data_IF_643382505752
#
_entry.id   IF_643382505752
#
_cell.length_a   1.000
_cell.length_b   1.000
_cell.length_c   1.000
_cell.angle_alpha   90.00
_cell.angle_beta   90.00
_cell.angle_gamma   90.00
#
_symmetry.space_group_name_H-M   'P 1'
#
loop_
_entity.id
_entity.type
_entity.pdbx_description
1 polymer ?
#
# COMPACT_ATOMS: atom_id res chain seq x y z
N UNK A 1 -18.40 6.39 6.65
CA UNK A 1 -17.82 6.53 5.31
C UNK A 1 -18.09 5.42 4.47
N UNK A 2 -18.21 5.34 2.91
CA UNK A 2 -18.83 4.44 2.51
C UNK A 2 -17.99 4.48 0.82
N UNK A 3 -16.59 3.98 0.85
CA UNK A 3 -15.76 4.43 0.12
C UNK A 3 -15.89 2.51 -1.42
N UNK A 4 -17.06 1.53 -0.80
CA UNK A 4 -17.31 0.33 -1.43
C UNK A 4 -18.72 0.38 -1.11
N UNK A 5 -19.46 -0.90 -2.09
CA UNK A 5 -21.02 -1.23 -1.63
C UNK A 5 -20.59 -1.83 -0.23
N UNK A 6 -21.13 -2.11 0.52
CA UNK A 6 -21.28 -2.73 1.96
C UNK A 6 -21.64 -4.01 2.11
N UNK A 7 -20.83 -4.95 2.87
CA UNK A 7 -21.16 -6.53 2.70
C UNK A 7 -22.48 -7.03 2.65
N UNK A 8 -23.22 -6.51 3.55
CA UNK A 8 -24.09 -7.09 3.56
C UNK A 8 -25.39 -6.64 2.59
N UNK A 9 -24.91 -5.67 1.67
CA UNK A 9 -25.79 -5.02 0.65
C UNK A 9 -25.77 -6.02 -0.68
N UNK A 10 -24.34 -6.60 -0.88
CA UNK A 10 -24.00 -7.70 -1.87
C UNK A 10 -24.91 -8.86 -1.58
N UNK A 11 -24.70 -9.70 -3.36
CA UNK A 11 -25.45 -10.50 -3.05
C UNK A 11 -24.47 -12.00 -2.84
N UNK A 12 -24.91 -13.34 -2.59
CA UNK A 12 -24.05 -13.96 -1.50
C UNK A 12 -23.18 -14.47 -2.41
N UNK A 13 -22.70 -14.40 -3.98
CA UNK A 13 -21.67 -14.56 -4.91
C UNK A 13 -20.56 -13.48 -4.62
N UNK A 14 -21.17 -12.24 -4.49
CA UNK A 14 -20.44 -11.14 -4.09
C UNK A 14 -19.82 -11.20 -2.97
N UNK A 15 -20.50 -11.40 -1.67
CA UNK A 15 -19.54 -11.65 -0.01
C UNK A 15 -18.69 -12.58 -0.36
N UNK A 16 -18.82 -13.88 -1.18
CA UNK A 16 -18.18 -15.16 -0.92
C UNK A 16 -16.50 -14.52 -2.04
N UNK A 17 -16.53 -13.89 -3.07
CA UNK A 17 -15.66 -13.37 -3.32
C UNK A 17 -15.06 -12.41 -2.81
N UNK A 18 -15.58 -11.72 -2.14
CA UNK A 18 -15.11 -10.11 -1.35
C UNK A 18 -14.10 -11.15 -0.16
N UNK A 19 -14.70 -12.37 0.24
CA UNK A 19 -14.40 -12.91 1.89
C UNK A 19 -12.78 -13.49 0.83
N UNK A 20 -12.90 -14.50 -0.22
CA UNK A 20 -11.55 -15.03 -0.80
C UNK A 20 -10.83 -13.86 -1.18
N UNK A 21 -10.76 -12.68 -1.88
CA UNK A 21 -10.00 -11.21 -1.56
C UNK A 21 -9.36 -11.21 -0.43
N UNK A 22 -10.49 -10.57 0.63
CA UNK A 22 -9.57 -10.24 1.56
C UNK A 22 -8.24 -11.75 2.47
N UNK A 23 -8.76 -13.24 2.41
CA UNK A 23 -7.82 -14.17 2.77
C UNK A 23 -6.61 -14.07 2.07
N UNK A 24 -7.14 -13.87 0.29
CA UNK A 24 -5.71 -13.53 -0.37
C UNK A 24 -5.00 -12.35 -0.18
N UNK A 25 -5.51 -11.04 -0.07
CA UNK A 25 -4.82 -9.86 0.36
C UNK A 25 -3.73 -10.15 1.73
N UNK A 26 -4.46 -10.91 2.78
CA UNK A 26 -3.84 -10.81 3.75
C UNK A 26 -2.52 -11.70 4.13
N UNK A 27 -2.34 -12.96 2.64
CA UNK A 27 -1.46 -13.33 2.07
C UNK A 27 -0.07 -12.50 1.36
N UNK A 28 -1.16 -11.82 0.14
CA UNK A 28 -0.29 -10.85 -0.23
C UNK A 28 0.26 -10.18 0.99
N UNK A 29 -0.22 -9.35 2.09
CA UNK A 29 0.04 -8.39 3.20
C UNK A 29 1.65 -9.03 3.30
N UNK A 30 1.51 -10.42 4.18
CA UNK A 30 2.99 -10.69 4.39
C UNK A 30 4.33 -10.83 3.34
N UNK A 31 3.61 -11.39 2.29
CA UNK A 31 4.70 -11.21 1.16
C UNK A 31 5.21 -9.94 0.86
N UNK A 32 4.58 -8.79 0.52
CA UNK A 32 4.65 -7.38 0.59
C UNK A 32 5.69 -6.63 1.85
N UNK A 33 5.40 -7.28 3.20
CA UNK A 33 5.74 -6.78 4.33
C UNK A 33 7.27 -7.46 4.10
N UNK A 34 7.81 -9.27 3.47
CA UNK A 34 8.87 -9.60 3.28
C UNK A 34 9.54 -9.20 2.74
N UNK A 35 9.11 -8.77 1.33
CA UNK A 35 9.78 -8.00 -0.12
C UNK A 35 10.08 -6.76 0.19
N UNK A 36 9.19 -5.90 0.64
CA UNK A 36 9.19 -4.61 0.62
C UNK A 36 10.57 -4.21 1.92
N UNK A 37 10.50 -4.65 3.36
CA UNK A 37 10.99 -4.22 4.56
C UNK A 37 12.29 -5.40 4.64
N UNK A 38 11.97 -6.55 4.93
CA UNK A 38 12.81 -7.73 5.27
C UNK A 38 14.20 -7.65 4.36
N UNK A 39 13.46 -8.46 2.78
CA UNK A 39 14.29 -7.72 1.72
C UNK A 39 15.15 -6.68 1.71
N UNK A 40 14.82 -5.90 1.42
CA UNK A 40 15.31 -4.72 1.73
C UNK A 40 16.57 -4.40 2.86
N UNK A 41 15.98 -4.66 3.74
CA UNK A 41 17.36 -5.02 5.07
C UNK A 41 18.44 -5.92 4.92
N UNK A 42 18.09 -7.12 4.39
CA UNK A 42 19.38 -8.15 3.87
C UNK A 42 20.07 -7.64 2.48
N UNK A 43 19.19 -6.89 1.78
CA UNK A 43 20.10 -6.07 0.65
C UNK A 43 20.88 -4.89 0.84
N UNK A 44 20.78 -4.29 1.90
CA UNK A 44 21.70 -3.70 2.35
C UNK A 44 23.04 -4.08 3.67
N UNK A 45 22.81 -5.17 4.08
CA UNK A 45 23.26 -6.27 4.81
C UNK A 45 24.63 -6.57 3.88
N UNK A 46 23.67 -7.45 2.91
CA UNK A 46 25.07 -7.71 1.50
C UNK A 46 25.62 -6.75 0.79
N UNK A 47 25.48 -5.62 1.04
CA UNK A 47 26.14 -4.38 0.54
C UNK A 47 27.29 -3.81 1.67
N UNK A 48 27.21 -4.26 2.66
CA UNK A 48 27.46 -3.71 3.69
C UNK A 48 27.48 -3.00 3.97
N UNK A 49 26.36 -2.04 3.72
CA UNK A 49 25.88 -0.70 3.85
C UNK A 49 24.73 -0.56 5.52
N UNK A 50 24.84 0.17 6.10
CA UNK A 50 23.96 0.58 7.39
C UNK A 50 22.47 0.50 6.39
N UNK A 51 21.45 0.34 7.16
CA UNK A 51 20.14 0.54 6.77
C UNK A 51 19.68 1.80 6.76
N UNK A 52 19.06 2.70 6.60
CA UNK A 52 18.66 3.99 7.09
C UNK A 52 17.01 3.43 7.29
N UNK A 53 17.01 3.41 8.83
CA UNK A 53 15.99 3.50 9.40
C UNK A 53 15.45 4.59 9.65
N UNK A 54 13.77 4.55 9.30
CA UNK A 54 12.83 5.95 8.95
C UNK A 54 12.73 6.59 10.60
N UNK A 55 13.05 7.87 10.27
CA UNK A 55 12.94 8.83 11.89
C UNK A 55 11.49 8.37 12.02
N UNK A 56 10.74 8.48 13.85
CA UNK A 56 9.48 8.54 13.56
C UNK A 56 8.97 9.70 13.35
N UNK A 57 9.58 10.66 13.15
CA UNK A 57 8.71 11.87 12.51
C UNK A 57 8.41 12.26 11.03
N UNK A 58 8.68 11.20 10.38
CA UNK A 58 8.77 10.87 9.22
C UNK A 58 7.05 10.25 9.09
N UNK A 59 6.80 9.93 10.32
CA UNK A 59 5.40 8.71 10.36
C UNK A 59 4.26 9.79 10.51
N UNK A 60 4.55 11.39 10.55
CA UNK A 60 3.72 12.00 11.00
C UNK A 60 2.59 12.36 9.73
N UNK A 61 1.66 12.34 9.70
CA UNK A 61 0.75 12.77 8.55
C UNK A 61 1.18 14.15 7.41
N UNK A 62 1.78 15.02 7.96
CA UNK A 62 2.16 16.06 7.19
C UNK A 62 3.51 15.89 7.37
N UNK A 63 4.56 14.87 7.59
CA UNK A 63 5.95 14.98 7.81
C UNK A 63 6.38 15.11 6.31
N UNK A 64 7.53 15.88 6.03
CA UNK A 64 8.51 16.23 5.03
C UNK A 64 9.61 14.66 5.15
N UNK A 65 9.74 14.07 3.80
CA UNK A 65 10.59 13.33 3.83
C UNK A 65 11.69 13.64 2.48
N UNK A 66 12.95 13.29 3.45
CA UNK A 66 13.97 13.18 2.15
C UNK A 66 14.10 12.63 1.36
N UNK A 67 14.23 13.49 0.01
CA UNK A 67 14.60 13.66 -1.38
C UNK A 67 16.00 12.54 -1.84
N UNK A 68 15.84 11.47 -0.60
CA UNK A 68 17.27 10.88 -0.80
C UNK A 68 17.13 9.29 -1.50
N UNK A 69 16.95 9.00 -2.33
CA UNK A 69 16.88 7.35 -2.79
C UNK A 69 17.66 6.76 -2.52
N UNK A 70 17.42 5.22 -1.94
CA UNK A 70 18.19 4.13 -2.04
C UNK A 70 18.03 3.21 -3.02
N UNK A 71 18.90 2.89 -3.58
CA UNK A 71 19.50 2.12 -4.35
C UNK A 71 18.62 0.47 -3.98
N UNK A 72 19.18 0.22 -2.53
CA UNK A 72 19.25 -1.12 -2.38
C UNK A 72 17.94 -1.10 -1.57
N UNK A 73 16.70 -0.44 -1.45
CA UNK A 73 15.41 -0.45 -1.14
C UNK A 73 14.85 -0.93 -1.94
N UNK A 74 13.98 -2.24 -1.85
CA UNK A 74 12.94 -3.02 -3.11
C UNK A 74 11.51 -1.91 -3.19
N UNK A 75 11.27 -1.71 -4.15
CA UNK A 75 10.34 -0.22 -4.78
C UNK A 75 9.17 -0.89 -6.04
N UNK A 76 8.16 -0.66 -5.71
CA UNK A 76 7.00 -1.26 -6.56
C UNK A 76 6.06 -0.59 -6.35
N UNK A 77 4.54 -1.07 -7.30
CA UNK A 77 3.38 0.05 -7.22
C UNK A 77 3.03 -1.81 -7.54
N UNK A 78 2.04 -2.17 -6.34
CA UNK A 78 0.46 -3.27 -6.94
C UNK A 78 -0.41 -2.95 -6.72
N UNK A 79 -1.31 -3.08 -7.83
CA UNK A 79 -2.66 -2.71 -7.61
C UNK A 79 -3.34 -4.06 -7.65
N UNK A 80 -3.92 -4.25 -6.68
CA UNK A 80 -4.87 -5.68 -6.27
C UNK A 80 -6.35 -5.38 -6.08
N UNK A 81 -7.26 -5.69 -7.39
CA UNK A 81 -8.66 -5.38 -7.71
C UNK A 81 -9.39 -6.82 -6.83
N UNK A 82 -10.63 -6.69 -6.14
CA UNK A 82 -11.74 -7.73 -6.13
C UNK A 82 -12.47 -8.15 -7.26
N UNK A 83 -12.47 -7.08 -8.57
CA UNK A 83 -13.14 -7.02 -9.66
C UNK A 83 -12.57 -6.87 -10.69
N UNK A 84 -12.59 -7.40 -11.72
CA UNK A 84 -11.69 -7.19 -13.50
C UNK A 84 -12.62 -5.97 -13.59
N UNK A 85 -11.20 -5.20 -14.35
CA UNK A 85 -11.42 -3.91 -14.47
C UNK A 85 -11.68 -3.57 -15.48
N UNK A 86 -12.89 -3.12 -16.06
CA UNK A 86 -13.55 -2.68 -17.15
C UNK A 86 -13.06 -1.95 -18.43
N UNK A 87 -13.25 -2.21 -19.14
CA UNK A 87 -12.46 -1.49 -20.30
C UNK A 87 -13.03 -0.10 -20.34
N UNK A 88 -14.10 0.23 -20.01
CA UNK A 88 -14.35 1.62 -19.90
C UNK A 88 -13.43 2.30 -19.25
N UNK A 89 -12.67 2.37 -18.09
CA UNK A 89 -11.77 2.18 -16.93
C UNK A 89 -10.06 2.82 -17.68
N UNK A 90 -9.60 1.03 -19.20
CA UNK A 90 -8.82 1.49 -19.57
C UNK A 90 -8.51 3.20 -20.11
N UNK A 91 -8.91 4.17 -19.89
CA UNK A 91 -8.30 5.70 -20.62
C UNK A 91 -7.56 5.76 -19.62
N UNK A 92 -7.55 5.32 -18.12
CA UNK A 92 -7.16 6.19 -17.11
C UNK A 92 -6.65 4.94 -16.00
N UNK A 93 -6.60 3.48 -16.34
CA UNK A 93 -5.44 2.74 -15.80
C UNK A 93 -5.57 1.72 -17.22
N UNK A 94 -4.54 1.93 -17.53
CA UNK A 94 -3.74 1.79 -18.84
C UNK A 94 -2.60 0.26 -18.88
N UNK A 95 -3.64 -0.71 -19.20
CA UNK A 95 -3.22 -2.27 -19.61
C UNK A 95 -3.02 -2.75 -20.57
N UNK A 96 -2.42 -3.12 -21.16
CA UNK A 96 -2.41 -3.44 -22.38
C UNK A 96 -2.22 -4.95 -22.93
N UNK A 97 -2.51 -5.46 -23.99
CA UNK A 97 -2.53 -6.88 -24.10
C UNK A 97 -0.85 -7.77 -23.85
N UNK A 98 -0.49 -6.58 -24.84
CA UNK A 98 1.20 -7.10 -24.65
C UNK A 98 2.00 -7.00 -23.39
N UNK A 99 1.34 -6.37 -22.60
CA UNK A 99 1.62 -6.82 -20.79
C UNK A 99 1.40 -7.83 -20.52
N UNK A 100 0.35 -8.35 -20.93
CA UNK A 100 -0.38 -9.71 -20.33
C UNK A 100 0.73 -10.42 -19.46
N UNK A 101 0.41 -11.55 -18.57
CA UNK A 101 1.54 -12.56 -18.22
C UNK A 101 1.08 -13.77 -19.27
N UNK A 102 1.63 -13.39 -20.42
CA UNK A 102 1.67 -14.76 -21.22
C UNK A 102 3.17 -15.28 -21.18
N UNK A 103 3.30 -16.14 -21.65
CA UNK A 103 4.55 -17.06 -22.04
C UNK A 103 5.52 -16.06 -22.66
N UNK A 104 4.73 -15.70 -23.81
CA UNK A 104 5.11 -14.98 -25.37
C UNK A 104 5.75 -13.27 -24.69
N UNK A 105 4.70 -13.06 -23.74
CA UNK A 105 5.08 -11.61 -23.09
C UNK A 105 6.22 -11.33 -22.07
N UNK A 106 5.95 -12.38 -21.19
CA UNK A 106 7.47 -12.87 -20.18
C UNK A 106 8.96 -12.82 -20.55
N UNK A 107 8.96 -13.68 -22.07
CA UNK A 107 10.12 -13.47 -22.52
C UNK A 107 10.68 -12.82 -23.44
N UNK A 108 9.80 -11.42 -23.51
CA UNK A 108 10.30 -10.20 -23.99
C UNK A 108 10.85 -9.27 -22.63
N UNK A 109 10.96 -9.98 -21.68
CA UNK A 109 11.85 -9.16 -20.43
C UNK A 109 12.91 -9.54 -20.04
N UNK A 110 13.92 -8.43 -20.54
CA UNK A 110 15.88 -9.08 -21.05
C UNK A 110 16.28 -9.74 -19.62
N UNK A 111 15.46 -9.51 -18.15
CA UNK A 111 15.83 -9.74 -17.17
C UNK A 111 14.96 -11.37 -16.56
N UNK A 112 14.08 -11.67 -17.32
CA UNK A 112 13.00 -13.06 -16.84
C UNK A 112 14.04 -14.14 -16.52
N UNK A 113 13.93 -14.98 -15.63
CA UNK A 113 14.74 -16.24 -15.22
C UNK A 113 14.10 -16.93 -16.52
N UNK A 114 15.18 -17.61 -16.72
CA UNK A 114 14.70 -18.84 -17.83
C UNK A 114 13.49 -20.17 -17.63
N UNK A 115 12.60 -19.28 -18.61
CA UNK A 115 11.39 -19.92 -18.81
C UNK A 115 11.09 -21.72 -19.27
N UNK A 116 11.99 -22.28 -19.27
CA UNK A 116 11.81 -23.78 -19.08
C UNK A 116 10.84 -24.51 -19.11
N UNK A 117 10.74 -24.44 -17.96
CA UNK A 117 9.23 -24.80 -17.11
C UNK A 117 7.92 -23.82 -16.76
N UNK A 118 7.97 -23.06 -17.82
CA UNK A 118 6.65 -21.75 -17.66
C UNK A 118 5.24 -22.48 -17.30
N UNK A 119 4.48 -22.65 -16.48
CA UNK A 119 3.16 -23.44 -16.40
C UNK A 119 2.45 -21.86 -16.46
N UNK A 120 0.95 -22.24 -17.49
CA UNK A 120 0.39 -21.26 -17.50
C UNK A 120 -0.60 -20.69 -16.08
N UNK A 121 -0.41 -21.97 -15.38
CA UNK A 121 -1.02 -21.46 -14.00
C UNK A 121 -0.62 -20.69 -13.08
N UNK A 122 0.88 -20.86 -12.92
CA UNK A 122 2.07 -19.72 -12.17
C UNK A 122 1.53 -18.51 -11.80
N UNK A 123 0.71 -18.03 -12.58
CA UNK A 123 0.28 -16.74 -12.23
C UNK A 123 -0.94 -16.46 -11.69
N UNK A 124 -1.53 -18.03 -11.28
CA UNK A 124 -2.54 -17.76 -10.57
C UNK A 124 -2.35 -17.75 -8.88
N UNK A 125 -3.11 -16.88 -8.11
CA UNK A 125 -2.93 -16.73 -6.60
C UNK A 125 -2.12 -17.65 -5.69
N UNK A 126 -2.91 -19.17 -6.24
CA UNK A 126 -3.07 -20.33 -5.41
C UNK A 126 -1.95 -21.52 -6.10
N UNK A 127 -1.42 -21.08 -6.98
CA UNK A 127 0.40 -21.69 -7.70
C UNK A 127 1.01 -21.54 -6.39
N UNK A 128 1.82 -22.84 -6.08
CA UNK A 128 3.64 -22.61 -5.50
C UNK A 128 4.32 -21.62 -5.90
N UNK A 129 4.30 -21.36 -7.17
CA UNK A 129 5.32 -20.45 -8.06
C UNK A 129 4.81 -19.02 -8.16
N UNK A 130 3.66 -18.66 -7.59
CA UNK A 130 2.93 -17.50 -7.97
C UNK A 130 3.51 -16.33 -7.28
N UNK A 131 4.24 -16.08 -6.00
CA UNK A 131 5.19 -15.47 -5.49
C UNK A 131 6.05 -15.10 -5.33
N UNK A 132 7.04 -15.90 -5.74
CA UNK A 132 8.03 -16.40 -6.70
C UNK A 132 8.11 -15.34 -8.48
N UNK A 133 7.46 -15.79 -9.08
CA UNK A 133 6.74 -15.00 -10.08
C UNK A 133 6.53 -13.58 -9.89
N UNK A 134 6.07 -13.21 -8.96
CA UNK A 134 5.33 -11.64 -8.20
C UNK A 134 6.81 -11.41 -7.89
N UNK A 135 7.73 -11.67 -7.45
CA UNK A 135 8.88 -10.85 -6.76
C UNK A 135 9.70 -10.70 -8.07
N UNK A 136 9.81 -11.51 -9.37
CA UNK A 136 10.67 -11.19 -10.65
C UNK A 136 9.75 -9.91 -10.85
N UNK A 137 8.62 -9.69 -11.20
CA UNK A 137 8.18 -8.62 -11.78
C UNK A 137 7.90 -7.69 -11.09
N UNK A 138 7.82 -7.59 -9.51
CA UNK A 138 8.34 -6.16 -8.82
C UNK A 138 9.42 -5.30 -9.28
N UNK A 139 10.04 -5.47 -9.67
CA UNK A 139 11.61 -4.41 -10.03
C UNK A 139 10.75 -3.80 -11.20
N UNK A 140 10.34 -4.46 -12.27
CA UNK A 140 9.63 -3.90 -13.36
C UNK A 140 8.96 -2.43 -13.49
N UNK A 141 8.79 -1.72 -14.82
CA UNK A 141 8.41 -0.03 -13.87
C UNK A 141 6.67 -0.14 -14.15
N UNK A 142 6.78 0.68 -13.45
CA UNK A 142 4.82 1.04 -13.02
C UNK A 142 4.23 -0.13 -12.52
N UNK A 143 2.80 -0.28 -12.54
CA UNK A 143 2.33 -1.01 -11.28
C UNK A 143 2.04 -2.66 -12.05
N UNK A 144 2.12 -3.42 -11.18
CA UNK A 144 1.74 -5.13 -11.44
C UNK A 144 0.17 -4.64 -10.91
N UNK A 145 -0.77 -5.42 -11.83
CA UNK A 145 -2.09 -5.36 -11.20
C UNK A 145 -2.98 -7.21 -11.33
N UNK A 146 -3.08 -7.23 -10.68
CA UNK A 146 -4.12 -8.59 -9.76
C UNK A 146 -5.10 -8.43 -9.61
N UNK A 147 -6.03 -9.49 -10.06
CA UNK A 147 -7.18 -9.30 -10.49
C UNK A 147 -8.07 -10.27 -10.82
N UNK A 148 -9.35 -10.81 -10.94
CA UNK A 148 -9.68 -12.19 -11.23
C UNK A 148 -9.47 -12.40 -12.76
N UNK A 149 -9.09 -14.09 -12.95
CA UNK A 149 -9.34 -14.40 -14.28
C UNK A 149 -10.41 -14.21 -14.97
N UNK A 150 -9.93 -13.65 -16.10
CA UNK A 150 -11.72 -13.57 -17.09
C UNK A 150 -12.08 -14.81 -17.52
N UNK A 151 -11.51 -15.95 -17.07
CA UNK A 151 -12.09 -17.38 -17.56
C UNK A 151 -12.50 -17.98 -16.62
N UNK A 152 -12.13 -17.81 -15.58
CA UNK A 152 -12.40 -18.31 -13.78
C UNK A 152 -12.38 -17.08 -13.24
N UNK A 153 -13.97 -16.63 -13.16
CA UNK A 153 -13.81 -15.55 -12.27
C UNK A 153 -13.96 -15.49 -10.77
N UNK A 154 -13.72 -16.89 -10.20
CA UNK A 154 -13.40 -17.07 -8.86
C UNK A 154 -11.82 -16.88 -8.60
N UNK A 155 -10.73 -17.29 -9.67
CA UNK A 155 -9.27 -16.80 -9.31
C UNK A 155 -8.93 -15.89 -9.59
N UNK A 156 -8.08 -15.61 -8.58
CA UNK A 156 -7.45 -13.88 -8.94
C UNK A 156 -6.17 -14.43 -9.31
N UNK A 157 -5.65 -13.97 -10.21
CA UNK A 157 -4.13 -14.49 -11.26
C UNK A 157 -3.19 -12.54 -11.44
N UNK A 158 -2.09 -12.95 -11.69
CA UNK A 158 -1.40 -11.78 -12.22
C UNK A 158 -1.83 -11.44 -13.37
N UNK A 159 -2.31 -10.37 -14.18
CA UNK A 159 -2.97 -10.45 -14.94
C UNK A 159 -2.13 -9.56 -16.41
N UNK A 160 -1.60 -8.15 -15.83
CA UNK A 160 -0.91 -7.55 -16.40
C UNK A 160 0.44 -6.93 -15.57
N UNK A 161 1.67 -6.69 -16.18
CA UNK A 161 2.35 -6.08 -15.63
C UNK A 161 2.44 -4.75 -16.54
N UNK A 162 3.31 -3.51 -16.27
CA UNK A 162 3.59 -2.89 -16.73
C UNK A 162 2.58 -1.54 -16.81
N UNK A 163 1.45 -2.22 -16.05
CA UNK A 163 0.15 -1.02 -15.83
C UNK A 163 0.64 0.39 -15.46
N UNK A 164 -0.07 1.40 -16.00
CA UNK A 164 0.09 2.61 -16.05
C UNK A 164 -1.03 3.19 -15.43
N UNK A 165 -0.76 4.37 -14.49
CA UNK A 165 -1.97 5.06 -14.05
C UNK A 165 -2.20 6.53 -14.56
N UNK A 166 -2.77 7.18 -15.56
CA UNK A 166 -2.76 8.40 -16.03
C UNK A 166 -4.00 9.27 -16.28
N UNK A 167 -4.80 9.01 -14.78
CA UNK A 167 -5.52 10.10 -14.35
C UNK A 167 -4.85 11.09 -13.41
N UNK A 168 -5.36 12.42 -14.37
CA UNK A 168 -4.72 13.62 -13.96
C UNK A 168 -4.75 13.97 -12.16
N UNK A 169 -3.97 14.11 -11.62
CA UNK A 169 -3.78 14.86 -10.38
C UNK A 169 -4.69 15.99 -9.57
N UNK A 170 -5.00 16.58 -10.87
CA UNK A 170 -6.17 17.32 -10.49
C UNK A 170 -7.57 17.29 -10.94
N UNK A 171 -7.76 16.10 -11.73
CA UNK A 171 -9.31 15.53 -11.57
C UNK A 171 -9.39 14.49 -10.41
N UNK A 172 -8.25 13.72 -9.61
CA UNK A 172 -8.37 13.08 -8.52
C UNK A 172 -8.43 13.84 -7.37
N UNK A 173 -7.88 15.00 -7.61
CA UNK A 173 -8.02 16.19 -6.49
C UNK A 173 -9.34 17.03 -6.61
N UNK A 174 -10.10 16.66 -7.57
CA UNK A 174 -11.35 17.70 -8.16
C UNK A 174 -12.94 16.38 -7.39
N UNK A 175 -12.24 15.06 -7.62
CA UNK A 175 -13.17 13.69 -7.35
C UNK A 175 -13.46 14.25 -5.61
N UNK A 176 -12.24 14.34 -5.44
CA UNK A 176 -12.10 14.34 -3.86
C UNK A 176 -12.46 15.25 -3.23
N UNK A 177 -12.43 16.11 -3.44
CA UNK A 177 -13.46 17.97 -3.23
C UNK A 177 -14.56 18.00 -3.38
N UNK A 178 -14.71 17.62 -4.76
CA UNK A 178 -16.39 17.20 -4.48
C UNK A 178 -16.94 16.39 -3.85
N UNK A 179 -16.48 15.17 -3.18
CA UNK A 179 -16.41 14.34 -2.45
C UNK A 179 -17.12 14.56 -0.89
N UNK A 180 -16.53 15.41 -0.59
CA UNK A 180 -15.79 16.30 0.73
C UNK A 180 -16.76 17.37 1.03
N UNK A 181 -17.02 17.95 -0.09
CA UNK A 181 -17.73 19.18 -0.28
C UNK A 181 -16.94 20.62 -0.22
N UNK A 182 -15.63 20.87 -0.11
CA UNK A 182 -15.14 21.64 -0.85
C UNK A 182 -15.38 22.43 -1.52
N UNK A 183 -15.67 21.60 -2.92
CA UNK A 183 -16.59 22.53 -4.05
C UNK A 183 -17.55 21.93 -5.02
N UNK A 184 -17.78 22.51 -5.64
CA UNK A 184 -19.13 21.78 -6.45
C UNK A 184 -19.32 21.31 -7.70
N UNK A 185 -18.57 22.32 -8.40
CA UNK A 185 -18.13 21.90 -10.13
C UNK A 185 -17.02 22.07 -10.42
N UNK A 186 -15.74 22.89 -10.23
CA UNK A 186 -14.83 22.60 -10.92
C UNK A 186 -13.43 23.35 -10.16
N UNK A 187 -12.59 22.56 -10.17
CA UNK A 187 -11.19 22.81 -9.05
C UNK A 187 -10.39 24.41 -9.04
N UNK A 188 -10.71 24.63 -10.37
CA UNK A 188 -10.63 25.94 -10.17
C UNK A 188 -10.99 27.18 -10.29
N UNK A 189 -12.73 27.09 -9.68
CA UNK A 189 -13.64 27.61 -9.45
C UNK A 189 -12.92 29.25 -8.88
N UNK A 190 -12.22 28.39 -7.72
CA UNK A 190 -11.45 29.27 -6.66
C UNK A 190 -10.38 29.40 -6.53
N UNK A 191 -9.76 29.64 -7.86
CA UNK A 191 -8.42 29.97 -8.37
C UNK A 191 -7.09 28.84 -8.36
N UNK A 192 -5.81 29.56 -8.85
CA UNK A 192 -5.00 28.35 -8.85
C UNK A 192 -4.33 27.86 -7.45
N UNK A 193 -4.63 28.77 -6.50
CA UNK A 193 -3.80 29.02 -4.97
C UNK A 193 -4.76 27.44 -4.25
N UNK A 194 -6.03 27.75 -4.75
CA UNK A 194 -7.07 27.20 -3.95
C UNK A 194 -7.25 25.94 -4.31
N UNK A 195 -6.84 25.33 -5.80
CA UNK A 195 -6.84 24.28 -7.03
C UNK A 195 -5.67 23.26 -6.25
N UNK A 196 -4.35 24.00 -5.98
CA UNK A 196 -2.69 23.85 -5.53
C UNK A 196 -2.98 23.35 -4.01
N UNK A 197 -3.68 23.90 -3.73
CA UNK A 197 -3.57 23.60 -1.91
C UNK A 197 -4.70 22.01 -1.97
N UNK A 198 -5.69 22.63 -2.55
CA UNK A 198 -6.58 20.91 -2.38
C UNK A 198 -5.88 19.66 -3.40
N UNK A 199 -4.86 19.70 -4.57
CA UNK A 199 -3.71 19.14 -4.35
C UNK A 199 -3.16 18.10 -3.36
N UNK A 200 -2.25 19.54 -2.75
CA UNK A 200 -1.56 19.15 -1.51
C UNK A 200 -2.37 18.11 -0.45
N UNK A 201 -3.28 18.69 0.06
CA UNK A 201 -4.43 17.80 0.56
C UNK A 201 -4.62 16.47 0.01
N UNK A 202 -5.06 16.53 -1.52
CA UNK A 202 -5.11 14.79 -1.91
C UNK A 202 -4.02 14.07 -1.61
N UNK A 203 -2.62 14.66 -1.54
CA UNK A 203 -1.25 13.60 -0.91
C UNK A 203 -2.08 13.31 0.31
N UNK A 204 -2.00 14.80 1.32
CA UNK A 204 -1.98 14.52 2.53
C UNK A 204 -2.97 13.55 3.02
N UNK A 205 -4.18 13.47 2.43
CA UNK A 205 -5.80 12.54 2.70
C UNK A 205 -5.05 10.82 2.34
N UNK A 206 -4.11 10.87 1.67
CA UNK A 206 -3.42 9.18 1.56
C UNK A 206 -1.87 9.11 1.95
N UNK A 207 -2.06 9.89 2.91
CA UNK A 207 -0.68 9.58 4.14
C UNK A 207 0.67 10.26 3.19
N UNK A 208 0.79 10.83 2.09
CA UNK A 208 2.15 11.01 1.12
C UNK A 208 2.19 12.40 1.14
N UNK A 209 3.41 12.77 1.05
CA UNK A 209 4.14 14.18 0.85
C UNK A 209 3.48 15.36 -0.71
N UNK A 210 3.23 15.62 -0.42
CA UNK A 210 3.08 16.54 -2.04
C UNK A 210 4.01 16.05 -3.00
N UNK A 211 5.43 16.58 -2.85
CA UNK A 211 6.32 15.89 -3.88
C UNK A 211 6.98 14.58 -3.78
N UNK A 212 5.77 13.38 -3.91
CA UNK A 212 5.87 12.09 -3.95
C UNK A 212 6.50 11.94 -5.06
N UNK A 213 7.51 10.65 -5.05
CA UNK A 213 8.14 10.29 -6.21
C UNK A 213 7.35 9.44 -6.99
N UNK A 214 7.18 9.43 -8.64
CA UNK A 214 6.07 8.65 -9.45
C UNK A 214 5.66 7.44 -8.69
N UNK A 215 5.55 6.37 -8.60
CA UNK A 215 5.15 5.61 -7.52
C UNK A 215 4.44 5.59 -6.50
N UNK A 216 4.55 6.58 -5.72
CA UNK A 216 3.49 7.06 -4.95
C UNK A 216 2.34 7.85 -5.77
N UNK A 217 2.59 8.74 -6.27
CA UNK A 217 1.53 9.47 -6.96
C UNK A 217 1.01 8.89 -7.61
N UNK A 218 1.24 7.77 -8.45
CA UNK A 218 0.56 6.50 -8.95
C UNK A 218 -0.68 5.92 -8.44
N UNK A 219 0.10 5.67 -7.16
CA UNK A 219 -0.52 5.19 -6.32
C UNK A 219 -1.63 5.26 -5.87
N UNK A 220 -1.58 6.72 -5.37
CA UNK A 220 -2.67 7.71 -4.69
C UNK A 220 -3.25 8.15 -5.64
N UNK A 221 -3.36 8.02 -7.10
CA UNK A 221 -3.99 8.60 -8.02
C UNK A 221 -5.37 7.56 -8.24
N UNK A 222 -4.46 6.03 -8.32
CA UNK A 222 -5.06 5.04 -8.28
C UNK A 222 -6.25 4.61 -7.36
N UNK A 223 -5.94 4.62 -6.31
CA UNK A 223 -6.41 4.94 -4.75
C UNK A 223 -7.70 5.57 -5.04
N UNK A 224 -7.74 6.84 -5.46
CA UNK A 224 -8.53 7.51 -5.82
C UNK A 224 -9.74 7.24 -6.63
N UNK A 225 -8.89 7.19 -7.90
CA UNK A 225 -9.82 6.06 -8.74
C UNK A 225 -10.20 5.00 -8.23
N UNK A 226 -10.15 4.29 -7.95
CA UNK A 226 -11.03 2.60 -7.90
C UNK A 226 -12.18 3.13 -6.01
N UNK A 227 -12.10 4.22 -6.10
CA UNK A 227 -13.13 4.26 -4.56
C UNK A 227 -14.04 4.52 -5.68
N UNK A 228 -14.46 5.32 -6.43
CA UNK A 228 -15.61 5.41 -7.64
C UNK A 228 -16.76 3.79 -8.08
N UNK A 229 -15.53 2.98 -7.37
CA UNK A 229 -16.37 1.93 -8.12
C UNK A 229 -16.72 1.34 -6.96
N UNK A 230 -17.39 0.15 -6.86
CA UNK A 230 -18.45 -0.84 -6.03
C UNK A 230 -17.25 -1.52 -4.92
N UNK A 231 -16.65 -2.33 -6.21
CA UNK A 231 -15.47 -3.13 -5.49
C UNK A 231 -14.20 -1.96 -4.92
N UNK A 232 -13.79 -3.73 -3.67
CA UNK A 232 -12.70 -2.85 -3.08
C UNK A 232 -11.86 -3.46 -4.03
N UNK A 233 -10.53 -2.19 -3.77
CA UNK A 233 -9.05 -2.39 -4.84
C UNK A 233 -8.52 -1.96 -3.18
N UNK A 234 -6.76 -2.40 -3.08
CA UNK A 234 -6.08 -2.73 -2.97
C UNK A 234 -4.56 -2.17 -2.79
N UNK A 235 -3.72 -0.89 -3.04
CA UNK A 235 -2.46 -0.63 -4.00
C UNK A 235 -1.46 -0.77 -2.46
N UNK A 236 -0.59 -1.38 -2.76
CA UNK A 236 0.62 -1.34 -2.41
C UNK A 236 1.91 -0.49 -3.31
N UNK A 237 2.47 0.43 -2.20
CA UNK A 237 3.70 0.52 -2.31
C UNK A 237 4.74 0.59 -2.01
N UNK A 238 6.12 0.19 -2.30
CA UNK A 238 7.09 0.03 -1.59
C UNK A 238 7.80 1.41 -2.34
N UNK A 239 8.44 2.13 -1.20
CA UNK A 239 9.17 3.34 -1.95
C UNK A 239 10.95 3.51 -1.43
N UNK A 240 12.01 3.81 -2.35
CA UNK A 240 13.07 3.89 -2.04
C UNK A 240 13.39 5.08 -0.97
N UNK A 241 12.97 6.18 -1.27
CA UNK A 241 12.86 7.38 -0.61
C UNK A 241 12.01 7.61 0.99
N UNK A 242 11.08 6.64 0.93
CA UNK A 242 10.79 6.66 1.86
C UNK A 242 11.05 5.29 3.19
N UNK A 243 11.12 4.57 2.22
CA UNK A 243 11.70 3.60 3.00
C UNK A 243 10.62 2.26 3.93
N UNK A 244 9.50 2.56 2.97
CA UNK A 244 8.39 1.92 3.42
C UNK A 244 7.60 1.62 2.73
N UNK A 245 6.76 0.51 3.40
CA UNK A 245 5.71 0.00 2.39
C UNK A 245 4.10 0.87 2.88
N UNK A 246 3.63 1.25 1.94
CA UNK A 246 2.41 2.07 1.65
C UNK A 246 1.10 1.35 1.52
N UNK A 247 0.23 1.12 2.38
CA UNK A 247 -0.96 0.26 1.68
C UNK A 247 -2.35 1.00 2.12
N UNK A 248 -3.08 1.22 0.72
CA UNK A 248 -4.29 2.09 0.84
C UNK A 248 -5.09 1.12 0.17
N UNK A 249 -6.38 1.28 0.78
CA UNK A 249 -7.42 -0.05 1.09
C UNK A 249 -8.95 1.13 1.01
N UNK A 250 -9.88 -0.23 1.42
CA UNK A 250 -11.24 0.14 1.92
C UNK A 250 -11.33 0.71 3.27
N UNK A 251 -10.31 0.62 3.90
CA UNK A 251 -10.26 0.68 5.77
C UNK A 251 -9.41 2.26 6.27
N UNK A 252 -8.26 2.17 5.29
CA UNK A 252 -7.76 3.79 4.93
C UNK A 252 -6.24 3.79 4.71
N UNK A 253 -5.42 4.58 5.30
CA UNK A 253 -4.11 4.51 5.28
C UNK A 253 -3.43 3.19 6.03
N UNK A 254 -2.13 2.20 5.77
CA UNK A 254 -1.49 2.04 7.12
C UNK A 254 0.23 2.02 5.68
N UNK A 255 1.17 2.47 7.41
CA UNK A 255 2.50 2.92 6.66
C UNK A 255 3.35 1.39 7.50
N UNK A 256 4.21 0.75 7.13
CA UNK A 256 4.42 -0.24 7.99
C UNK A 256 6.46 0.29 7.31
N UNK A 257 7.27 0.25 8.30
CA UNK A 257 8.47 0.43 8.92
C UNK A 257 9.39 -0.74 9.27
N UNK A 258 10.86 -0.67 9.34
CA UNK A 258 11.57 -0.89 10.29
C UNK A 258 12.00 0.00 11.45
N UNK A 259 12.02 -0.37 12.61
CA UNK A 259 12.56 0.46 13.39
C UNK A 259 13.57 -0.16 14.14
N UNK A 260 14.09 0.28 15.49
CA UNK A 260 15.39 -0.17 15.84
C UNK A 260 15.21 -0.10 17.47
N UNK A 261 14.68 -0.82 18.46
CA UNK A 261 14.39 -0.92 19.58
C UNK A 261 15.01 -1.48 20.39
N UNK A 262 15.41 -0.78 21.64
CA UNK A 262 16.40 -1.37 22.92
C UNK A 262 15.81 -2.52 23.51
N UNK A 263 17.17 -3.18 24.33
CA UNK A 263 16.88 -4.62 25.05
C UNK A 263 16.02 -4.74 25.98
N UNK A 264 15.48 -3.17 26.46
CA UNK A 264 15.14 -3.33 27.58
C UNK A 264 13.29 -2.34 27.51
N UNK A 265 13.52 -2.04 26.19
CA UNK A 265 12.21 -1.79 25.45
C UNK A 265 11.22 -2.89 24.92
N UNK A 266 11.98 -3.97 24.25
CA UNK A 266 11.74 -5.02 24.15
C UNK A 266 11.30 -6.07 25.27
N UNK A 267 12.23 -5.86 26.22
CA UNK A 267 11.42 -6.38 27.99
C UNK A 267 10.15 -6.30 28.23
N UNK A 268 10.31 -4.66 28.33
CA UNK A 268 8.69 -4.06 28.74
C UNK A 268 7.71 -4.89 27.89
N UNK A 269 7.63 -4.42 26.60
CA UNK A 269 6.60 -4.86 25.22
C UNK A 269 6.13 -6.47 26.06
N UNK A 270 7.57 -7.10 26.34
CA UNK A 270 6.87 -8.49 26.06
C UNK A 270 6.13 -8.89 27.81
N UNK A 271 6.68 -8.52 28.58
CA UNK A 271 6.10 -8.44 29.98
C UNK A 271 4.63 -7.75 29.85
N UNK A 272 4.80 -6.86 29.26
CA UNK A 272 3.34 -6.33 29.26
C UNK A 272 2.16 -6.32 28.50
N UNK A 273 2.61 -8.09 27.48
CA UNK A 273 1.35 -8.75 26.51
C UNK A 273 1.72 -10.35 27.26
N UNK A 274 2.05 -10.18 28.56
CA UNK A 274 2.55 -12.00 29.30
C UNK A 274 3.08 -12.96 28.04
N UNK A 275 4.18 -12.30 27.51
CA UNK A 275 5.06 -13.43 26.47
C UNK A 275 6.66 -13.34 27.04
N UNK A 276 6.86 -14.74 26.53
CA UNK A 276 7.95 -14.98 26.94
C UNK A 276 9.28 -14.30 26.47
N UNK A 277 10.34 -13.72 26.74
CA UNK A 277 11.43 -13.08 25.78
C UNK A 277 11.73 -13.66 24.56
N UNK A 278 12.09 -15.32 24.87
CA UNK A 278 12.16 -16.04 24.02
C UNK A 278 11.20 -16.18 22.89
N UNK A 279 9.99 -15.76 23.25
CA UNK A 279 8.77 -15.84 22.35
C UNK A 279 8.88 -14.84 20.99
N UNK A 280 8.90 -13.75 22.35
CA UNK A 280 9.00 -12.14 21.50
C UNK A 280 9.97 -12.12 20.72
N UNK A 281 11.33 -12.35 20.46
CA UNK A 281 12.22 -12.58 20.04
C UNK A 281 12.08 -13.44 18.39
N UNK A 282 11.59 -14.57 18.62
CA UNK A 282 11.57 -15.53 17.72
C UNK A 282 10.63 -15.01 16.71
N UNK A 283 9.64 -13.99 17.08
CA UNK A 283 8.09 -14.42 16.49
C UNK A 283 8.17 -12.76 15.86
N UNK A 284 8.32 -11.75 16.55
CA UNK A 284 8.81 -10.36 16.14
C UNK A 284 10.19 -9.64 15.84
N UNK A 285 10.69 -10.21 16.16
CA UNK A 285 12.65 -9.52 15.78
C UNK A 285 12.89 -10.12 14.68
N UNK A 286 12.75 -9.29 13.74
CA UNK A 286 13.56 -9.51 11.99
C UNK A 286 15.02 -9.88 12.23
N UNK A 287 15.71 -9.38 12.95
CA UNK A 287 16.89 -8.96 13.04
C UNK A 287 17.81 -8.63 14.11
N UNK A 288 18.64 -9.27 15.12
CA UNK A 288 19.20 -8.17 15.80
C UNK A 288 20.75 -7.06 15.52
N UNK A 289 20.76 -5.79 15.91
CA UNK A 289 22.54 -5.37 15.65
C UNK A 289 22.84 -4.77 16.72
N UNK A 290 23.36 -5.56 17.43
CA UNK A 290 24.29 -5.23 18.78
C UNK A 290 22.84 -5.46 19.82
N UNK A 291 22.93 -4.52 20.32
CA UNK A 291 21.57 -3.96 21.52
C UNK A 291 20.70 -3.71 20.63
N UNK A 292 20.22 -3.24 19.54
CA UNK A 292 19.09 -3.33 19.04
C UNK A 292 18.69 -4.02 18.70
N UNK A 293 17.08 -4.23 18.16
CA UNK A 293 16.14 -5.60 17.58
C UNK A 293 15.52 -4.62 16.63
N UNK A 294 15.52 -5.13 15.14
CA UNK A 294 14.85 -4.77 14.23
C UNK A 294 13.24 -5.41 14.34
N UNK A 295 12.42 -4.74 14.24
CA UNK A 295 11.23 -5.36 13.87
C UNK A 295 10.06 -4.57 13.03
N UNK A 296 9.68 -4.86 12.76
CA UNK A 296 8.33 -4.21 11.95
C UNK A 296 7.34 -3.78 12.77
N UNK A 297 7.26 -2.28 12.48
CA UNK A 297 6.51 -1.37 12.60
C UNK A 297 5.63 -0.78 11.94
N UNK A 298 4.07 -0.78 12.10
CA UNK A 298 2.75 -0.44 11.77
C UNK A 298 2.06 0.59 12.14
N UNK A 299 1.41 1.77 10.85
CA UNK A 299 0.71 2.73 11.90
C UNK A 299 -0.35 2.74 10.79
N UNK A 300 -1.87 2.70 11.57
CA UNK A 300 -2.68 3.17 10.67
C UNK A 300 -3.37 4.51 10.94
N UNK A 301 -3.89 5.34 10.33
CA UNK A 301 -3.90 6.64 10.02
C UNK A 301 -5.95 6.45 9.99
N UNK A 302 -6.80 7.76 10.59
CA UNK A 302 -7.38 7.64 10.59
C UNK A 302 -8.03 9.11 9.66
N UNK A 303 -9.03 9.28 9.70
CA UNK A 303 -9.14 10.66 8.33
C UNK A 303 -9.47 11.81 10.15
N UNK A 304 -9.30 12.64 9.73
CA UNK A 304 -10.24 13.89 10.70
C UNK A 304 -11.31 14.29 10.27
N UNK A 305 -12.37 15.09 10.98
CA UNK A 305 -13.41 15.72 10.79
C UNK A 305 -13.38 16.21 9.28
N UNK A 306 -12.09 17.03 8.52
CA UNK A 306 -11.84 17.69 7.53
C UNK A 306 -11.77 16.91 6.62
N UNK A 307 -11.65 15.76 6.83
CA UNK A 307 -11.18 14.57 5.83
C UNK A 307 -13.02 13.91 5.43
N UNK A 308 -13.30 13.97 6.19
CA UNK A 308 -15.06 12.99 6.32
C UNK A 308 -15.98 13.84 5.39
N UNK A 309 -16.71 13.18 4.69
CA UNK A 309 -17.66 14.59 3.87
C UNK A 309 -18.87 14.96 5.10
N UNK A 310 -19.21 15.99 4.63
CA UNK A 310 -19.84 17.06 5.67
C UNK A 310 -21.16 16.75 6.32
N UNK A 311 -20.75 16.95 7.30
CA UNK A 311 -22.46 16.44 7.89
C UNK A 311 -23.41 17.43 7.59
N UNK A 312 -24.75 17.35 6.74
CA UNK A 312 -25.49 17.98 6.28
C UNK A 312 -25.22 18.01 4.91
N UNK A 313 -24.34 17.80 4.35
CA UNK A 313 -23.78 18.27 2.90
C UNK A 313 -23.39 19.08 2.35
N UNK A 314 -23.01 20.23 3.76
CA UNK A 314 -23.36 22.19 3.26
C UNK A 314 -21.41 21.74 2.95
N UNK A 315 -21.30 22.60 2.00
CA UNK A 315 -20.34 23.14 1.41
C UNK A 315 -19.17 23.62 2.31
N UNK A 316 -18.12 23.22 1.86
CA UNK A 316 -16.98 23.88 3.30
C UNK A 316 -15.90 24.76 2.77
N UNK A 317 -15.27 25.63 3.47
CA UNK A 317 -14.11 25.96 2.81
C UNK A 317 -12.46 25.55 3.34
N UNK A 318 -11.73 25.39 2.39
CA UNK A 318 -10.43 24.64 2.67
C UNK A 318 -9.83 25.93 3.36
N UNK A 319 -9.38 24.67 4.40
CA UNK A 319 -8.04 25.69 5.46
C UNK A 319 -6.96 24.64 5.21
N UNK A 320 -5.96 25.13 4.72
CA UNK A 320 -4.61 24.79 4.28
C UNK A 320 -4.23 23.78 5.32
N UNK A 321 -4.12 24.36 6.80
CA UNK A 321 -3.78 24.13 7.97
C UNK A 321 -4.01 22.51 8.93
N UNK A 322 -5.57 22.55 8.76
CA UNK A 322 -6.03 21.36 9.10
C UNK A 322 -5.80 20.65 8.55
N UNK A 323 -5.29 19.87 9.61
CA UNK A 323 -4.90 18.22 9.45
C UNK A 323 -5.79 16.86 9.15
N UNK A 324 -5.62 16.55 7.95
CA UNK A 324 -6.57 15.37 6.98
C UNK A 324 -5.95 14.46 7.53
N UNK A 325 -5.26 13.75 8.29
CA UNK A 325 -5.04 12.47 8.97
C UNK A 325 -4.35 12.61 10.32
N UNK A 326 -4.77 11.83 11.11
CA UNK A 326 -4.43 11.56 12.48
C UNK A 326 -3.96 10.17 12.51
N UNK A 327 -2.80 9.70 13.65
CA UNK A 327 -2.56 8.63 13.71
C UNK A 327 -3.64 7.85 14.49
N UNK A 328 -3.87 6.76 13.91
CA UNK A 328 -4.77 6.35 15.28
C UNK A 328 -4.62 4.94 16.01
N UNK A 329 -3.74 3.93 15.03
CA UNK A 329 -3.27 2.72 15.80
C UNK A 329 -1.75 2.46 15.58
N UNK A 330 -1.05 2.39 16.61
CA UNK A 330 0.24 2.00 16.32
C UNK A 330 0.91 0.70 17.07
N UNK A 331 1.45 -0.36 16.11
CA UNK A 331 1.96 -1.62 16.33
C UNK A 331 3.31 -2.44 15.72
N UNK A 332 3.47 -3.07 16.99
CA UNK A 332 4.80 -4.35 16.44
C UNK A 332 4.62 -4.95 15.53
N UNK A 333 4.31 -5.29 14.60
CA UNK A 333 3.86 -6.80 13.73
C UNK A 333 4.80 -7.80 14.10
N UNK A 334 4.11 -8.94 13.63
CA UNK A 334 4.83 -10.02 13.81
C UNK A 334 5.99 -10.51 12.77
N UNK A 335 6.48 -11.18 12.51
CA UNK A 335 7.66 -11.53 11.39
C UNK A 335 6.58 -11.69 10.42
N UNK A 336 6.58 -11.58 8.78
CA UNK A 336 6.50 -12.48 7.75
C UNK A 336 6.09 -14.13 8.21
N UNK A 337 4.95 -14.79 7.55
CA UNK A 337 4.65 -16.08 7.87
C UNK A 337 4.66 -16.41 9.61
N UNK A 338 4.37 -15.79 10.31
CA UNK A 338 4.29 -15.87 11.62
C UNK A 338 2.32 -15.93 11.70
N UNK A 339 1.84 -16.69 12.02
CA UNK A 339 0.11 -16.83 11.82
C UNK A 339 -0.44 -16.99 13.17
N UNK A 340 0.58 -17.30 14.38
CA UNK A 340 -0.30 -17.40 15.55
C UNK A 340 -0.03 -16.32 16.79
N UNK A 341 0.28 -15.45 16.33
CA UNK A 341 0.90 -13.97 17.61
C UNK A 341 0.01 -12.98 16.56
N UNK A 342 -0.65 -12.44 17.12
CA UNK A 342 -1.55 -10.59 16.98
C UNK A 342 -0.05 -9.88 16.96
N UNK A 343 -0.63 -8.31 16.39
CA UNK A 343 0.16 -7.12 16.39
C UNK A 343 0.16 -7.05 17.80
N UNK A 344 1.52 -6.10 18.58
CA UNK A 344 1.31 -5.76 19.70
C UNK A 344 1.06 -3.93 19.65
N UNK A 345 -0.05 -3.90 20.33
CA UNK A 345 0.21 -2.13 20.34
C UNK A 345 1.76 -1.35 21.37
N UNK A 346 2.07 -0.44 20.46
CA UNK A 346 3.25 0.29 21.19
C UNK A 346 3.05 1.96 20.09
N UNK A 347 3.01 2.32 21.25
CA UNK A 347 3.03 4.06 20.78
C UNK A 347 4.54 4.58 20.69
N UNK A 348 4.98 5.17 19.51
CA UNK A 348 6.05 5.60 19.03
C UNK A 348 6.59 7.38 18.36
N UNK A 349 5.28 7.35 17.68
CA UNK A 349 5.23 8.06 16.92
C UNK A 349 5.02 9.78 17.31
N UNK A 350 4.67 9.88 18.40
CA UNK A 350 4.61 11.23 19.38
C UNK A 350 5.13 11.09 20.35
N UNK A 351 5.93 10.16 21.24
CA UNK A 351 6.28 9.61 22.15
C UNK A 351 7.72 10.80 22.07
#
# INVERSE_FOLDING_TARGET
>A
MKFCKLRHALSREDRLRRSYYQVLRDELDQFVLDYCLVGSYNNFLKLRTPYPFVELRELKPRARIPSVEFEAQNSFLIIFCEEYIDKTHKKYIRYFDVNKTTKTNLLRLKDFPDLENYNRNIKCFESDGFFSLLKNLLPVDYAILIQPNHRLKTQYALTHFHVRVDWPIADASENLAKFLRYISKDLYEKGDCYAENMQKKLFEYYGVPVLAGGRRTAAVVAAQYFRQLDSITTVYVGSSESRSLLRLDEKGVSKSVLVKLEVDQVKALSQQEGLPQSTFTNNYVVAREGKFYICIFNVWYDYTSHALPSEGGRLRELNPDNNWLTVAEEQILPKPSVSKYAPIPYKMVYA
#
